data_IF_281606296644
#
_entry.id   IF_281606296644
#
_cell.length_a   1.000
_cell.length_b   1.000
_cell.length_c   1.000
_cell.angle_alpha   90.00
_cell.angle_beta   90.00
_cell.angle_gamma   90.00
#
_symmetry.space_group_name_H-M   'P 1'
#
loop_
_entity.id
_entity.type
_entity.pdbx_description
1 polymer ?
#
# COMPACT_ATOMS: atom_id res chain seq x y z
N UNK A 1 -19.24 29.20 17.44
CA UNK A 1 -17.51 29.31 16.96
C UNK A 1 -16.70 28.09 17.29
N UNK A 2 -17.25 27.28 16.81
CA UNK A 2 -16.77 25.45 17.17
C UNK A 2 -15.98 24.67 16.15
N UNK A 3 -16.37 25.41 14.73
CA UNK A 3 -16.50 24.57 13.50
C UNK A 3 -14.88 25.46 12.75
N UNK A 4 -14.24 25.92 13.55
CA UNK A 4 -12.52 26.59 12.97
C UNK A 4 -11.65 26.13 14.33
N UNK A 5 -11.60 25.29 14.82
CA UNK A 5 -10.10 25.08 15.54
C UNK A 5 -9.35 23.85 14.75
N UNK A 6 -8.23 24.93 15.25
CA UNK A 6 -6.42 24.76 14.31
C UNK A 6 -6.51 23.00 14.54
N UNK A 7 -6.02 22.61 13.44
CA UNK A 7 -5.78 20.80 13.47
C UNK A 7 -4.36 20.96 12.90
N UNK A 8 -3.53 19.80 13.87
CA UNK A 8 -2.48 19.39 13.81
C UNK A 8 -2.09 18.18 12.87
N UNK A 9 -1.60 18.34 11.85
CA UNK A 9 -1.96 16.88 10.12
C UNK A 9 -0.07 16.40 11.00
N UNK A 10 -0.47 14.96 10.73
CA UNK A 10 1.14 14.05 10.72
C UNK A 10 1.02 14.50 9.03
N UNK A 11 2.58 14.68 8.90
CA UNK A 11 3.52 15.16 7.84
C UNK A 11 4.45 14.03 7.65
N UNK A 12 4.77 13.76 6.54
CA UNK A 12 6.05 12.88 6.46
C UNK A 12 5.45 11.17 6.24
N UNK A 13 6.43 10.75 5.76
CA UNK A 13 6.39 9.10 5.09
C UNK A 13 6.22 7.99 6.51
N UNK A 14 6.71 8.80 7.80
CA UNK A 14 6.05 7.52 8.65
C UNK A 14 7.39 6.18 9.20
N UNK A 15 7.08 5.13 9.45
CA UNK A 15 8.03 4.16 9.00
C UNK A 15 6.90 2.79 8.25
N UNK A 16 7.51 2.54 7.39
CA UNK A 16 7.27 1.61 6.54
C UNK A 16 6.67 0.36 6.81
N UNK A 17 7.28 -0.52 7.72
CA UNK A 17 7.13 -1.09 8.58
C UNK A 17 6.06 -1.60 8.89
N UNK A 18 5.06 -0.86 9.56
CA UNK A 18 3.56 -0.37 9.91
C UNK A 18 2.51 -0.75 8.55
N UNK A 19 3.09 -0.93 7.13
CA UNK A 19 2.38 -1.46 6.13
C UNK A 19 2.68 -3.13 5.63
N UNK A 20 4.19 -3.12 5.32
CA UNK A 20 4.82 -4.03 5.63
C UNK A 20 4.64 -5.54 6.34
N UNK A 21 4.49 -5.04 7.65
CA UNK A 21 4.68 -6.41 8.62
C UNK A 21 3.11 -6.68 8.36
N UNK A 22 2.13 -6.10 8.37
CA UNK A 22 0.70 -6.98 8.11
C UNK A 22 0.80 -8.05 7.42
N UNK A 23 1.69 -8.35 5.91
CA UNK A 23 1.83 -9.73 5.18
C UNK A 23 2.44 -10.82 5.99
N UNK A 24 1.96 -12.00 5.84
CA UNK A 24 2.58 -12.92 6.29
C UNK A 24 3.30 -13.78 4.84
N UNK A 25 4.23 -14.30 5.28
CA UNK A 25 4.94 -15.69 4.24
C UNK A 25 4.32 -16.61 4.25
N UNK A 26 2.45 -16.87 4.80
CA UNK A 26 1.95 -18.16 4.68
C UNK A 26 1.20 -17.63 3.45
N UNK A 27 0.45 -16.65 3.00
CA UNK A 27 -0.28 -15.84 2.42
C UNK A 27 0.40 -14.94 1.48
N UNK A 28 1.47 -14.19 1.38
CA UNK A 28 1.86 -13.47 0.81
C UNK A 28 3.52 -13.72 -0.10
N UNK A 29 4.20 -13.35 -0.82
CA UNK A 29 5.75 -13.06 -0.84
C UNK A 29 5.54 -11.57 -1.32
N UNK A 30 6.83 -11.91 -0.53
CA UNK A 30 7.92 -10.34 -0.09
C UNK A 30 9.04 -10.58 -1.39
N UNK A 31 9.53 -9.47 -1.73
CA UNK A 31 10.91 -9.49 -2.70
C UNK A 31 11.30 -8.11 -2.21
N UNK A 32 12.64 -7.57 -1.98
CA UNK A 32 13.28 -6.55 -1.91
C UNK A 32 14.81 -6.59 -2.85
N UNK A 33 14.31 -5.30 -4.12
CA UNK A 33 15.25 -5.11 -5.43
C UNK A 33 16.44 -4.71 -4.90
N UNK A 34 17.31 -4.27 -5.93
CA UNK A 34 18.32 -3.46 -5.47
C UNK A 34 18.59 -2.05 -5.50
N UNK A 35 17.29 -1.56 -5.83
CA UNK A 35 16.87 -0.02 -4.97
C UNK A 35 16.18 0.39 -3.78
N UNK A 36 16.23 -1.24 -3.07
CA UNK A 36 15.24 -1.20 -1.72
C UNK A 36 13.73 -1.09 -2.11
N UNK A 37 13.22 -1.02 -3.28
CA UNK A 37 11.92 -1.14 -3.52
C UNK A 37 11.17 -2.76 -2.97
N UNK A 38 10.16 -2.83 -2.22
CA UNK A 38 9.60 -3.84 -1.94
C UNK A 38 8.43 -4.30 -2.26
N UNK A 39 8.34 -5.05 -3.11
CA UNK A 39 7.14 -6.43 -3.59
C UNK A 39 6.72 -6.94 -2.62
N UNK A 40 5.34 -7.02 -2.76
CA UNK A 40 4.42 -8.00 -2.07
C UNK A 40 3.22 -8.24 -2.31
N UNK A 41 3.00 -9.80 -3.13
CA UNK A 41 2.35 -10.06 -4.06
C UNK A 41 1.75 -11.52 -3.00
N UNK A 42 0.47 -11.38 -3.02
CA UNK A 42 -0.51 -12.79 -2.50
C UNK A 42 0.08 -13.63 -3.49
N UNK A 43 0.17 -14.75 -3.08
CA UNK A 43 0.61 -15.85 -3.65
C UNK A 43 -0.64 -16.74 -4.64
N UNK A 44 -1.90 -16.56 -4.89
CA UNK A 44 -2.96 -16.43 -5.91
C UNK A 44 -2.95 -15.45 -6.30
N UNK A 45 -1.87 -14.09 -6.61
CA UNK A 45 -1.78 -13.13 -7.65
C UNK A 45 -2.83 -12.15 -7.80
N UNK A 46 -3.44 -12.31 -6.79
CA UNK A 46 -4.56 -11.15 -7.21
C UNK A 46 -4.32 -9.66 -6.41
N UNK A 47 -3.36 -9.80 -5.35
CA UNK A 47 -2.81 -8.39 -4.46
C UNK A 47 -1.76 -8.18 -4.74
N UNK A 48 -1.35 -7.35 -5.07
CA UNK A 48 -0.08 -6.44 -5.16
C UNK A 48 -0.19 -5.06 -4.08
N UNK A 49 1.13 -5.02 -3.47
CA UNK A 49 1.54 -4.03 -2.56
C UNK A 49 3.03 -3.54 -3.19
N UNK A 50 3.15 -2.82 -3.55
CA UNK A 50 4.44 -1.85 -4.00
C UNK A 50 5.26 -0.85 -3.03
N UNK A 51 6.17 -1.33 -2.36
CA UNK A 51 6.63 0.46 -1.63
C UNK A 51 7.89 1.28 -2.44
N UNK A 52 8.29 2.15 -2.82
CA UNK A 52 9.32 2.76 -3.47
C UNK A 52 9.81 3.68 -2.46
N UNK A 53 10.70 3.91 -1.95
CA UNK A 53 11.24 4.92 -0.65
C UNK A 53 11.58 6.19 -1.88
N UNK A 54 12.15 6.23 -2.56
CA UNK A 54 12.71 7.26 -3.92
C UNK A 54 11.72 7.51 -4.94
N UNK A 55 10.09 6.90 -4.46
CA UNK A 55 9.72 6.75 -5.52
C UNK A 55 9.90 6.12 -6.77
N UNK A 56 8.88 5.01 -8.00
CA UNK A 56 8.54 4.24 -8.61
C UNK A 56 9.21 4.45 -9.55
N UNK A 57 10.07 4.01 -10.17
CA UNK A 57 10.83 4.29 -11.65
C UNK A 57 9.66 4.67 -12.88
N UNK A 58 9.93 5.36 -13.95
CA UNK A 58 8.95 5.63 -14.83
C UNK A 58 7.81 5.88 -14.22
N UNK A 59 7.38 5.86 -13.48
CA UNK A 59 5.90 6.34 -12.85
C UNK A 59 5.77 7.84 -12.31
N UNK A 60 4.78 8.32 -11.76
CA UNK A 60 4.88 9.45 -11.69
C UNK A 60 5.05 9.91 -9.94
N UNK A 61 6.42 9.07 -9.61
CA UNK A 61 6.96 9.78 -8.18
C UNK A 61 6.01 8.50 -7.22
N UNK A 62 5.59 7.92 -7.66
CA UNK A 62 4.77 6.95 -6.30
C UNK A 62 5.56 6.34 -5.32
N UNK A 63 5.18 6.83 -4.21
CA UNK A 63 6.00 6.24 -2.77
C UNK A 63 5.45 4.57 -2.98
N UNK A 64 3.60 4.41 -2.74
CA UNK A 64 3.14 3.29 -2.37
C UNK A 64 2.29 2.56 -3.66
N UNK A 65 2.14 1.80 -4.19
CA UNK A 65 1.17 1.10 -5.00
C UNK A 65 0.44 -0.06 -4.73
N UNK A 66 -1.04 0.07 -4.14
CA UNK A 66 -1.59 -1.34 -3.96
C UNK A 66 -2.64 -1.45 -5.17
N UNK A 67 -2.59 -2.47 -5.37
CA UNK A 67 -3.02 -2.74 -7.00
C UNK A 67 -4.13 -4.73 -6.61
N UNK A 68 -5.37 -4.10 -6.98
CA UNK A 68 -6.06 -5.60 -6.71
C UNK A 68 -6.86 -6.06 -8.04
N UNK A 69 -6.23 -6.95 -8.60
CA UNK A 69 -6.77 -7.99 -9.60
C UNK A 69 -7.82 -8.05 -10.01
N UNK A 70 -8.73 -7.60 -11.30
CA UNK A 70 -10.30 -7.99 -11.31
C UNK A 70 -10.58 -9.55 -11.97
N UNK A 71 -11.39 -9.34 -12.21
CA UNK A 71 -12.07 -10.94 -12.12
C UNK A 71 -12.55 -10.62 -14.08
N UNK A 72 -12.74 -11.68 -14.97
CA UNK A 72 -13.82 -11.73 -15.88
C UNK A 72 -14.94 -10.64 -16.01
N UNK A 73 -15.78 -10.86 -14.81
CA UNK A 73 -16.67 -9.96 -14.33
C UNK A 73 -16.79 -8.54 -13.93
N UNK A 74 -15.61 -8.46 -13.11
CA UNK A 74 -15.33 -7.18 -12.32
C UNK A 74 -14.39 -6.53 -12.53
N UNK A 75 -14.01 -5.33 -12.78
CA UNK A 75 -13.16 -4.70 -12.50
C UNK A 75 -12.19 -4.99 -11.25
N UNK A 76 -10.52 -4.95 -11.57
CA UNK A 76 -10.31 -4.23 -10.08
C UNK A 76 -9.75 -3.18 -10.07
N UNK A 77 -8.98 -2.86 -9.04
CA UNK A 77 -9.30 -1.51 -8.59
C UNK A 77 -7.39 -1.07 -8.45
N UNK A 78 -6.61 0.14 -8.45
CA UNK A 78 -5.49 0.24 -7.55
C UNK A 78 -5.65 1.63 -7.14
N UNK A 79 -4.37 1.81 -6.26
CA UNK A 79 -4.42 3.00 -5.55
C UNK A 79 -2.89 2.94 -5.48
N UNK A 80 -2.87 4.61 -5.40
CA UNK A 80 -0.97 5.52 -5.58
C UNK A 80 -1.61 6.43 -4.19
N UNK A 81 0.19 6.10 -3.91
CA UNK A 81 0.20 7.16 -2.57
C UNK A 81 2.02 7.60 -3.16
N UNK A 82 1.74 8.98 -2.63
CA UNK A 82 3.34 9.71 -2.88
C UNK A 82 4.23 9.40 -2.10
N UNK A 83 5.63 9.93 -1.80
CA UNK A 83 6.78 9.34 -1.02
C UNK A 83 6.18 10.13 0.35
N UNK A 84 5.84 10.88 0.28
CA UNK A 84 5.22 11.80 1.68
C UNK A 84 3.94 11.58 2.29
N UNK A 85 3.42 10.75 1.94
CA UNK A 85 2.04 9.91 2.19
C UNK A 85 1.95 8.99 3.60
N UNK A 86 1.95 9.45 4.61
CA UNK A 86 2.49 9.10 6.19
C UNK A 86 2.07 7.49 5.63
N UNK A 87 2.43 6.75 6.56
CA UNK A 87 2.79 5.02 6.43
C UNK A 87 1.37 4.85 7.50
N UNK A 88 1.15 5.19 8.31
CA UNK A 88 -0.36 4.74 8.67
C UNK A 88 -1.73 4.77 7.91
N UNK A 89 -1.32 5.57 6.98
CA UNK A 89 -2.44 6.08 6.19
C UNK A 89 -2.59 4.69 4.96
N UNK A 90 -1.52 4.59 4.64
CA UNK A 90 -0.99 3.33 3.65
C UNK A 90 -1.51 2.14 4.42
N UNK A 91 -1.27 1.98 5.73
CA UNK A 91 -1.09 0.82 6.21
C UNK A 91 -2.56 0.56 6.79
N UNK A 92 -3.83 1.93 6.92
CA UNK A 92 -5.39 2.26 7.69
C UNK A 92 -6.19 1.34 5.80
N UNK A 93 -5.46 1.46 4.66
CA UNK A 93 -6.03 1.24 3.59
C UNK A 93 -5.49 -0.22 2.75
N UNK A 94 -4.63 -0.46 2.99
CA UNK A 94 -4.18 -2.12 3.32
C UNK A 94 -5.21 -2.77 3.90
N UNK A 95 -4.75 -2.31 5.17
CA UNK A 95 -5.80 -3.37 6.68
C UNK A 95 -6.98 -3.86 5.73
N UNK A 96 -8.13 -2.25 5.51
CA UNK A 96 -9.40 -2.53 5.04
C UNK A 96 -9.46 -3.34 3.72
N UNK A 97 -8.45 -3.36 2.89
CA UNK A 97 -7.63 -4.20 1.36
C UNK A 97 -8.23 -5.48 1.87
N UNK A 98 -7.45 -5.69 3.21
CA UNK A 98 -6.85 -7.50 3.40
C UNK A 98 -8.65 -7.90 4.60
N UNK A 99 -9.04 -6.71 4.81
CA UNK A 99 -10.85 -6.75 5.27
C UNK A 99 -11.61 -7.89 4.98
N UNK A 100 -11.21 -6.77 3.09
CA UNK A 100 -12.11 -7.28 2.22
C UNK A 100 -12.25 -8.95 1.65
N UNK A 101 -10.67 -9.38 1.69
CA UNK A 101 -10.24 -10.56 1.14
C UNK A 101 -11.28 -11.56 2.08
N UNK A 102 -11.74 -12.57 1.38
CA UNK A 102 -12.49 -13.79 1.63
C UNK A 102 -11.62 -15.31 0.56
N UNK A 103 -11.78 -16.03 1.96
CA UNK A 103 -11.49 -17.25 0.99
C UNK A 103 -12.76 -17.78 -0.36
N UNK A 104 -12.22 -18.27 -1.18
CA UNK A 104 -13.69 -18.63 -1.97
C UNK A 104 -13.60 -20.37 -1.70
#
# INVERSE_FOLDING_TARGET
MEALRLHSWKLGPGQPGQVIDQFTDADFKGVVDDRADVHINSREGRLYLGWFPMGRPGGDGEGSVIAVTGTAKLPGYRMSFDTETPAEIIAAAVAQVLATSRPL
#
